data_IF_136925699256
#
_entry.id   IF_136925699256
#
_cell.length_a   1.000
_cell.length_b   1.000
_cell.length_c   1.000
_cell.angle_alpha   90.00
_cell.angle_beta   90.00
_cell.angle_gamma   90.00
#
_symmetry.space_group_name_H-M   'P 1'
#
loop_
_entity.id
_entity.type
_entity.pdbx_description
1 polymer ?
#
# COMPACT_ATOMS: atom_id res chain seq x y z
N UNK A 1 36.69 38.89 19.47
CA UNK A 1 36.08 37.72 19.97
C UNK A 1 34.86 37.31 19.24
N UNK A 2 35.15 36.47 18.65
CA UNK A 2 34.39 35.43 17.68
C UNK A 2 33.23 34.62 17.93
N UNK A 3 31.84 35.36 18.35
CA UNK A 3 30.91 33.90 18.87
C UNK A 3 30.11 33.29 17.31
N UNK A 4 30.62 32.42 17.33
CA UNK A 4 29.88 31.84 15.49
C UNK A 4 28.66 31.01 16.45
N UNK A 5 27.50 31.84 16.31
CA UNK A 5 26.30 30.79 16.64
C UNK A 5 25.89 30.30 15.04
N UNK A 6 26.39 29.02 15.50
CA UNK A 6 25.71 28.06 14.56
C UNK A 6 24.59 27.71 15.43
N UNK A 7 23.29 28.53 14.65
CA UNK A 7 21.96 27.56 15.47
C UNK A 7 22.00 26.39 14.54
N UNK A 8 21.50 25.23 15.37
CA UNK A 8 21.10 24.06 14.89
C UNK A 8 19.60 24.42 14.65
N UNK A 9 19.46 24.54 13.28
CA UNK A 9 17.73 24.33 13.25
C UNK A 9 17.75 23.06 12.88
N UNK A 10 17.18 22.25 14.21
CA UNK A 10 16.38 20.93 14.40
C UNK A 10 15.45 20.95 13.49
N UNK A 11 15.04 20.13 12.24
CA UNK A 11 14.12 20.50 11.68
C UNK A 11 13.18 19.60 12.61
N UNK A 12 11.97 20.16 13.32
CA UNK A 12 11.23 19.51 13.78
C UNK A 12 10.14 18.63 12.68
N UNK A 13 10.90 17.22 12.78
CA UNK A 13 9.87 16.40 11.74
C UNK A 13 8.14 16.09 12.28
N UNK A 14 7.58 17.48 12.09
CA UNK A 14 6.05 17.09 11.74
C UNK A 14 5.61 15.93 10.74
N UNK A 15 4.81 14.77 11.66
CA UNK A 15 4.12 14.36 11.13
C UNK A 15 2.62 14.23 10.87
N UNK A 16 2.22 15.33 9.69
CA UNK A 16 1.12 16.04 10.09
C UNK A 16 0.14 15.09 8.27
N UNK A 17 0.01 13.98 9.06
CA UNK A 17 -0.69 12.81 7.90
C UNK A 17 -2.08 12.88 7.97
N UNK A 18 -2.51 14.00 9.55
CA UNK A 18 -4.50 14.06 9.42
C UNK A 18 -5.20 14.80 8.17
N UNK A 19 -4.37 15.66 7.55
CA UNK A 19 -4.22 16.57 6.25
C UNK A 19 -3.84 15.79 5.04
N UNK A 20 -3.82 14.46 4.82
CA UNK A 20 -3.26 13.52 4.07
C UNK A 20 -4.33 12.96 3.44
N UNK A 21 -4.66 12.99 1.73
CA UNK A 21 -5.74 12.27 1.06
C UNK A 21 -5.25 11.31 0.95
N UNK A 22 -5.81 9.99 1.59
CA UNK A 22 -5.33 8.80 0.93
C UNK A 22 -6.24 8.00 0.01
N UNK A 23 -6.12 7.41 -1.08
CA UNK A 23 -6.47 6.73 -1.80
C UNK A 23 -6.37 5.26 -2.70
N UNK A 24 -7.02 4.68 -2.73
CA UNK A 24 -6.56 2.79 -3.59
C UNK A 24 -6.70 3.62 -5.00
N UNK A 25 -5.14 3.70 -6.00
CA UNK A 25 -5.02 3.62 -7.12
C UNK A 25 -5.57 2.41 -7.90
N UNK A 26 -4.84 1.55 -7.16
CA UNK A 26 -5.12 0.19 -8.01
C UNK A 26 -4.70 -0.79 -7.51
N UNK A 27 -5.16 -2.00 -7.48
CA UNK A 27 -4.10 -3.30 -7.53
C UNK A 27 -3.42 -3.99 -8.49
N UNK A 28 -2.42 -4.91 -8.36
CA UNK A 28 -1.56 -5.64 -9.43
C UNK A 28 -0.92 -6.61 -9.24
N UNK A 29 -0.52 -7.23 -10.19
CA UNK A 29 0.40 -8.74 -9.60
C UNK A 29 -0.68 -9.26 -9.02
N UNK A 30 -2.06 -9.41 -8.88
CA UNK A 30 -2.87 -10.88 -8.23
C UNK A 30 -3.04 -11.91 -8.67
N UNK A 31 -2.19 -12.64 -7.87
CA UNK A 31 -2.17 -14.15 -8.10
C UNK A 31 -3.08 -15.13 -6.86
N UNK A 32 -3.57 -16.03 -7.57
CA UNK A 32 -4.36 -16.93 -6.51
C UNK A 32 -4.25 -18.27 -6.88
N UNK A 33 -2.85 -19.19 -5.67
CA UNK A 33 -2.44 -20.08 -5.97
C UNK A 33 -1.21 -20.13 -6.59
N UNK A 34 -1.03 -18.86 -6.92
CA UNK A 34 0.02 -18.62 -7.84
C UNK A 34 -0.14 -18.75 -9.69
N UNK A 35 -1.29 -18.80 -9.88
CA UNK A 35 -2.37 -18.24 -11.06
C UNK A 35 -2.02 -16.58 -11.00
N UNK A 36 -1.75 -15.95 -12.47
CA UNK A 36 -2.04 -14.77 -12.54
C UNK A 36 -3.64 -14.58 -12.79
N UNK A 37 -4.21 -13.59 -12.52
CA UNK A 37 -5.45 -13.32 -12.41
C UNK A 37 -5.68 -12.61 -13.52
N UNK A 38 -4.35 -11.14 -13.66
CA UNK A 38 -4.55 -10.50 -14.99
C UNK A 38 -5.45 -10.53 -15.97
N UNK A 39 -6.71 -10.45 -16.61
CA UNK A 39 -7.19 -10.82 -17.67
C UNK A 39 -8.32 -11.52 -17.45
N UNK A 40 -8.32 -12.57 -16.10
CA UNK A 40 -9.17 -13.42 -15.76
C UNK A 40 -10.04 -13.04 -15.37
N UNK A 41 -11.87 -12.65 -15.86
CA UNK A 41 -12.81 -11.99 -16.02
C UNK A 41 -14.32 -12.89 -15.41
N UNK A 42 -14.07 -14.51 -15.56
CA UNK A 42 -14.80 -15.28 -15.60
C UNK A 42 -13.94 -16.71 -15.25
N UNK A 43 -14.98 -17.39 -14.90
CA UNK A 43 -14.47 -18.92 -14.68
C UNK A 43 -14.13 -19.72 -16.36
N UNK A 44 -14.52 -19.13 -17.29
CA UNK A 44 -14.21 -20.18 -18.61
C UNK A 44 -12.65 -19.11 -18.92
N UNK A 45 -12.29 -18.46 -18.35
CA UNK A 45 -10.86 -17.46 -19.10
C UNK A 45 -9.86 -18.34 -18.24
N UNK A 46 -10.03 -19.87 -17.13
CA UNK A 46 -9.25 -20.39 -16.37
C UNK A 46 -8.67 -21.73 -18.05
N UNK A 47 -7.37 -21.81 -17.97
CA UNK A 47 -6.94 -22.76 -18.99
C UNK A 47 -6.73 -24.34 -17.97
N UNK A 48 -7.14 -25.58 -18.74
CA UNK A 48 -6.93 -26.65 -18.15
C UNK A 48 -6.20 -26.52 -16.90
N UNK A 49 -4.57 -26.34 -17.42
CA UNK A 49 -3.54 -25.95 -15.96
C UNK A 49 -3.92 -25.08 -14.64
N UNK A 50 -4.57 -24.48 -15.42
CA UNK A 50 -4.90 -23.10 -13.87
C UNK A 50 -5.78 -23.90 -13.29
N UNK A 51 -6.69 -24.71 -13.71
CA UNK A 51 -7.90 -25.73 -12.82
C UNK A 51 -7.73 -26.67 -12.16
N UNK A 52 -6.17 -27.41 -12.63
CA UNK A 52 -5.73 -28.31 -12.20
C UNK A 52 -4.85 -27.77 -10.46
N UNK A 53 -4.26 -26.55 -11.01
CA UNK A 53 -3.07 -26.30 -10.01
C UNK A 53 -4.41 -25.31 -9.07
N UNK A 54 -5.21 -24.73 -9.35
CA UNK A 54 -6.45 -24.36 -7.99
C UNK A 54 -7.03 -25.83 -7.47
N UNK A 55 -7.46 -26.91 -7.85
CA UNK A 55 -8.04 -27.90 -7.62
C UNK A 55 -7.21 -28.42 -6.31
N UNK A 56 -5.54 -28.61 -6.72
CA UNK A 56 -4.31 -28.85 -6.17
C UNK A 56 -4.25 -28.24 -4.36
N UNK A 57 -4.52 -27.10 -4.76
CA UNK A 57 -4.30 -25.80 -4.50
C UNK A 57 -5.41 -26.44 -2.99
N UNK A 58 -6.80 -26.57 -3.48
CA UNK A 58 -7.99 -26.50 -2.51
C UNK A 58 -8.35 -28.21 -2.09
N UNK A 59 -7.59 -28.94 -2.35
CA UNK A 59 -7.33 -30.02 -1.89
C UNK A 59 -6.22 -30.60 -0.61
N UNK A 60 -5.08 -29.39 -0.72
CA UNK A 60 -4.40 -29.36 0.32
C UNK A 60 -4.54 -28.17 1.05
N UNK A 61 -5.92 -27.83 1.25
CA UNK A 61 -6.47 -26.76 1.92
C UNK A 61 -5.86 -25.48 2.16
N UNK A 62 -5.06 -25.28 1.50
CA UNK A 62 -4.68 -23.74 1.22
C UNK A 62 -4.44 -22.64 -0.25
N UNK A 63 -5.44 -22.35 -0.05
CA UNK A 63 -5.65 -20.94 -1.45
C UNK A 63 -4.72 -19.44 -1.21
N UNK A 64 -3.47 -19.67 -1.45
CA UNK A 64 -2.55 -18.48 -1.05
C UNK A 64 -2.91 -17.40 -2.22
N UNK A 65 -3.16 -16.18 -1.85
CA UNK A 65 -3.99 -15.15 -2.43
C UNK A 65 -2.41 -13.73 -2.16
N UNK A 66 -2.21 -13.37 -3.59
CA UNK A 66 -0.87 -12.46 -3.20
C UNK A 66 -1.04 -11.21 -4.39
N UNK A 67 -0.85 -9.97 -3.79
CA UNK A 67 -0.80 -8.87 -5.23
C UNK A 67 -0.42 -7.67 -4.20
N UNK A 68 -0.17 -6.53 -5.02
CA UNK A 68 0.33 -5.60 -4.95
C UNK A 68 -0.79 -4.23 -5.06
N UNK A 69 -0.55 -3.95 -3.77
CA UNK A 69 -1.95 -2.31 -3.40
C UNK A 69 -1.21 -1.34 -3.37
N UNK A 70 -1.79 -0.42 -4.39
CA UNK A 70 -1.07 0.79 -4.89
C UNK A 70 -2.16 2.15 -3.52
N UNK A 71 -1.23 2.44 -3.02
CA UNK A 71 -1.92 3.58 -2.04
C UNK A 71 -1.63 4.84 -2.60
N UNK A 72 -2.31 5.87 -3.17
CA UNK A 72 -1.93 7.38 -4.13
C UNK A 72 -2.20 8.21 -2.09
N UNK A 73 -1.24 8.92 -2.05
CA UNK A 73 -1.30 10.11 -1.36
C UNK A 73 -1.53 11.43 -1.58
N UNK A 74 -2.02 12.12 -1.72
CA UNK A 74 -1.84 13.87 -2.05
C UNK A 74 -2.38 14.83 -0.42
N UNK A 75 -0.91 15.48 -0.11
CA UNK A 75 -1.02 16.77 0.51
C UNK A 75 -1.63 17.83 0.05
N UNK A 76 -2.91 18.55 0.53
CA UNK A 76 -3.22 19.46 -0.15
C UNK A 76 -2.74 20.59 0.18
N UNK A 77 -3.09 21.72 -0.72
CA UNK A 77 -2.39 22.99 -0.61
C UNK A 77 -2.53 23.85 0.66
N UNK A 78 -3.91 23.76 1.62
CA UNK A 78 -4.14 24.02 2.71
C UNK A 78 -3.68 23.36 3.98
N UNK A 79 -2.74 22.45 3.57
CA UNK A 79 -1.70 21.94 4.36
C UNK A 79 0.08 22.68 4.13
N UNK A 80 -0.02 23.36 5.30
CA UNK A 80 1.11 24.17 5.06
C UNK A 80 2.53 23.52 5.30
N UNK A 81 2.62 22.13 5.95
CA UNK A 81 3.63 21.44 6.32
C UNK A 81 3.72 20.38 5.13
N UNK A 82 5.15 19.90 5.23
CA UNK A 82 5.55 18.35 4.27
C UNK A 82 4.63 17.51 5.13
N UNK A 83 3.99 16.39 4.74
CA UNK A 83 3.89 15.41 5.63
C UNK A 83 4.93 13.76 5.40
N UNK A 84 4.75 13.13 6.53
CA UNK A 84 5.83 12.08 6.21
C UNK A 84 5.31 10.74 7.19
N UNK A 85 4.87 9.67 6.25
CA UNK A 85 4.35 8.26 6.11
C UNK A 85 5.20 7.51 7.24
N UNK A 86 5.33 7.21 8.20
CA UNK A 86 6.62 6.29 8.97
C UNK A 86 6.27 4.68 9.03
N UNK A 87 5.02 4.96 9.69
CA UNK A 87 4.41 3.34 9.79
C UNK A 87 3.28 3.36 9.11
N UNK A 88 2.36 2.56 8.81
CA UNK A 88 1.17 1.98 8.18
C UNK A 88 0.62 0.59 8.55
N UNK A 89 -0.33 0.68 9.71
CA UNK A 89 -1.17 -0.70 10.17
C UNK A 89 -2.15 -1.08 8.92
N UNK A 90 -2.24 -1.76 8.88
CA UNK A 90 -3.31 -1.96 7.58
C UNK A 90 -4.12 -3.61 7.78
N UNK A 91 -5.28 -3.57 7.74
CA UNK A 91 -6.28 -4.65 7.73
C UNK A 91 -6.83 -4.98 6.23
N UNK A 92 -7.00 -6.21 5.77
CA UNK A 92 -7.85 -5.76 4.15
C UNK A 92 -9.29 -6.73 5.17
N UNK A 93 -10.03 -6.43 4.46
CA UNK A 93 -11.42 -6.78 5.26
C UNK A 93 -12.29 -7.28 3.58
N UNK A 94 -12.59 -8.35 3.52
CA UNK A 94 -13.64 -9.15 2.59
C UNK A 94 -14.90 -9.18 3.27
N UNK A 95 -15.81 -8.71 2.78
CA UNK A 95 -17.44 -8.79 2.97
C UNK A 95 -17.03 -8.61 4.17
N UNK A 96 -16.67 -7.35 4.87
CA UNK A 96 -16.47 -6.97 6.08
C UNK A 96 -16.25 -7.35 7.60
N UNK A 97 -15.52 -8.83 6.95
CA UNK A 97 -14.90 -9.56 7.56
C UNK A 97 -13.56 -9.59 7.49
N UNK A 98 -12.48 -8.91 8.98
CA UNK A 98 -11.44 -9.12 8.68
C UNK A 98 -10.62 -10.68 8.40
N UNK A 99 -9.56 -10.49 7.44
CA UNK A 99 -9.39 -11.43 6.51
C UNK A 99 -7.66 -11.88 7.27
N UNK A 100 -6.90 -10.57 6.55
CA UNK A 100 -5.46 -10.34 6.96
C UNK A 100 -4.81 -8.77 6.89
N UNK A 101 -4.30 -8.72 8.19
CA UNK A 101 -3.56 -7.53 8.66
C UNK A 101 -2.25 -7.56 8.77
N UNK A 102 -1.38 -6.54 8.86
CA UNK A 102 0.41 -6.17 8.74
C UNK A 102 0.46 -4.93 9.11
N UNK A 103 1.82 -4.53 8.99
CA UNK A 103 2.28 -3.02 8.88
C UNK A 103 2.96 -2.82 7.35
N UNK A 104 3.30 -1.52 6.97
CA UNK A 104 4.16 -1.26 6.20
C UNK A 104 5.25 0.29 6.85
N UNK A 105 6.13 -0.19 7.31
CA UNK A 105 7.11 0.32 7.88
C UNK A 105 8.14 1.18 7.44
N UNK A 106 7.81 1.71 6.04
CA UNK A 106 8.37 2.63 4.64
C UNK A 106 8.10 3.46 5.05
N UNK A 107 9.54 4.60 5.23
CA UNK A 107 9.38 6.41 5.20
C UNK A 107 8.95 6.68 3.92
N UNK A 108 7.75 7.40 3.61
CA UNK A 108 7.39 8.22 2.36
C UNK A 108 7.05 9.72 3.03
N UNK A 109 7.55 10.53 2.79
CA UNK A 109 7.33 11.75 2.54
C UNK A 109 6.67 12.53 1.41
N UNK A 110 5.43 13.22 1.85
CA UNK A 110 4.28 13.94 0.56
C UNK A 110 4.58 15.45 1.30
N UNK A 111 5.36 16.17 -0.02
CA UNK A 111 5.27 17.17 -0.54
C UNK A 111 4.00 18.07 -0.99
N UNK A 112 4.32 19.30 -0.52
CA UNK A 112 2.28 20.01 -1.21
C UNK A 112 3.01 19.45 -2.82
N UNK A 113 1.51 19.79 -3.23
CA UNK A 113 1.54 19.99 -4.81
C UNK A 113 1.85 19.01 -5.72
N UNK A 114 1.76 17.42 -4.58
CA UNK A 114 3.03 16.91 -5.32
C UNK A 114 2.35 14.83 -4.76
N UNK A 115 1.61 14.41 -6.26
CA UNK A 115 1.23 13.41 -5.69
C UNK A 115 2.60 12.36 -6.11
N UNK A 116 2.15 11.01 -4.63
CA UNK A 116 3.16 10.60 -4.50
C UNK A 116 2.88 9.04 -4.20
N UNK A 117 2.85 7.94 -4.73
CA UNK A 117 2.37 6.28 -4.62
C UNK A 117 3.39 5.93 -3.71
N UNK A 118 3.52 4.94 -2.72
CA UNK A 118 4.15 4.38 -1.94
C UNK A 118 3.56 2.68 -2.48
N UNK A 119 4.39 2.25 -2.73
CA UNK A 119 4.58 0.92 -2.85
C UNK A 119 5.31 0.20 -1.61
#
# INVERSE_FOLDING_TARGET
MILLSMSCQTVREVTNLNDVQFRIDRVADARLAGIQLSGIQTYEDFGAADVAQLTSALAQGRLPLSFTLFVEAENPPLNSVDARLTKMDWTLLLEDQETIAGAFDRRCAFRRERRRTCR
#
